data_IF_434617971549
#
_entry.id   IF_434617971549
#
_cell.length_a   1.000
_cell.length_b   1.000
_cell.length_c   1.000
_cell.angle_alpha   90.00
_cell.angle_beta   90.00
_cell.angle_gamma   90.00
#
_symmetry.space_group_name_H-M   'P 1'
#
loop_
_entity.id
_entity.type
_entity.pdbx_description
1 polymer ?
#
# COMPACT_ATOMS: atom_id res chain seq x y z
N UNK A 1 -30.63 8.45 2.71
CA UNK A 1 -30.07 9.09 1.76
C UNK A 1 -28.55 8.54 1.25
N UNK A 2 -28.43 7.73 0.45
CA UNK A 2 -27.28 7.66 0.10
C UNK A 2 -26.35 8.97 -0.27
N UNK A 3 -25.49 9.20 0.10
CA UNK A 3 -24.66 10.03 -0.12
C UNK A 3 -23.53 9.57 -1.45
N UNK A 4 -24.15 10.41 -2.53
CA UNK A 4 -22.97 9.64 -4.03
C UNK A 4 -21.16 10.27 -3.25
N UNK A 5 -20.75 8.59 -3.55
CA UNK A 5 -19.21 8.84 -3.16
C UNK A 5 -18.60 9.63 -4.40
N UNK A 6 -17.87 10.58 -3.66
CA UNK A 6 -17.21 11.36 -4.83
C UNK A 6 -16.05 10.58 -5.63
N UNK A 7 -16.28 11.36 -6.76
CA UNK A 7 -15.49 10.44 -7.98
C UNK A 7 -13.52 10.19 -7.44
N UNK A 8 -13.10 10.77 -6.92
CA UNK A 8 -11.86 10.89 -5.59
C UNK A 8 -11.80 9.83 -5.67
N UNK A 9 -12.98 8.91 -4.32
CA UNK A 9 -12.87 8.12 -3.75
C UNK A 9 -13.31 6.96 -4.65
N UNK A 10 -13.95 6.80 -5.50
CA UNK A 10 -14.19 5.90 -6.38
C UNK A 10 -12.66 5.30 -7.00
N UNK A 11 -12.26 6.25 -7.63
CA UNK A 11 -10.53 6.25 -8.45
C UNK A 11 -10.00 5.66 -6.75
N UNK A 12 -9.44 5.54 -6.00
CA UNK A 12 -8.80 5.48 -4.91
C UNK A 12 -9.59 3.99 -4.85
N UNK A 13 -10.64 3.63 -4.77
CA UNK A 13 -11.34 2.30 -4.38
C UNK A 13 -10.87 1.36 -5.59
N UNK A 14 -10.67 1.76 -6.71
CA UNK A 14 -10.71 1.48 -8.41
C UNK A 14 -8.90 0.90 -8.15
N UNK A 15 -8.30 1.77 -7.18
CA UNK A 15 -6.50 1.69 -7.38
C UNK A 15 -6.22 0.57 -6.33
N UNK A 16 -6.73 0.78 -5.03
CA UNK A 16 -6.98 -0.19 -4.23
C UNK A 16 -7.20 -1.60 -4.49
N UNK A 17 -8.31 -1.88 -5.28
CA UNK A 17 -8.39 -2.95 -6.05
C UNK A 17 -7.71 -3.60 -7.00
N UNK A 18 -7.30 -2.97 -7.60
CA UNK A 18 -6.25 -3.12 -8.50
C UNK A 18 -4.86 -3.87 -8.22
N UNK A 19 -4.77 -3.09 -6.92
CA UNK A 19 -3.26 -3.37 -6.21
C UNK A 19 -3.51 -5.15 -5.65
N UNK A 20 -5.10 -5.14 -4.95
CA UNK A 20 -5.37 -6.50 -4.39
C UNK A 20 -4.99 -7.53 -5.39
N UNK A 21 -5.49 -7.03 -6.75
CA UNK A 21 -5.38 -8.56 -7.80
C UNK A 21 -4.18 -8.58 -8.44
N UNK A 22 -3.49 -7.50 -8.58
CA UNK A 22 -2.22 -7.80 -8.70
C UNK A 22 -1.30 -8.34 -7.58
N UNK A 23 -1.39 -7.98 -6.79
CA UNK A 23 -0.83 -8.89 -5.52
C UNK A 23 -1.52 -10.39 -5.58
N UNK A 24 -3.08 -10.85 -5.54
CA UNK A 24 -3.17 -12.05 -5.49
C UNK A 24 -2.76 -12.55 -7.00
N UNK A 25 -2.48 -12.44 -7.96
CA UNK A 25 -1.18 -12.58 -9.14
C UNK A 25 -0.07 -12.78 -9.20
N UNK A 26 0.83 -12.07 -8.09
CA UNK A 26 2.28 -12.07 -7.55
C UNK A 26 1.93 -13.59 -6.74
N UNK A 27 0.64 -13.54 -6.05
CA UNK A 27 1.00 -15.05 -4.72
C UNK A 27 1.00 -16.29 -5.90
N UNK A 28 0.22 -16.63 -6.83
CA UNK A 28 -0.30 -17.21 -7.95
C UNK A 28 0.82 -17.43 -8.62
N UNK A 29 1.84 -16.90 -8.82
CA UNK A 29 2.67 -17.22 -10.27
C UNK A 29 4.25 -16.73 -8.94
N UNK A 30 3.92 -17.44 -7.18
CA UNK A 30 5.08 -17.31 -6.34
C UNK A 30 5.89 -16.55 -6.69
N UNK A 31 5.57 -15.05 -7.27
CA UNK A 31 6.81 -13.77 -7.11
C UNK A 31 6.65 -13.76 -5.68
N UNK A 32 5.56 -13.20 -4.94
CA UNK A 32 5.25 -13.27 -3.64
C UNK A 32 5.17 -14.72 -2.64
N UNK A 33 5.18 -14.72 -1.43
CA UNK A 33 4.36 -15.65 -0.51
C UNK A 33 3.97 -15.30 0.76
N UNK A 34 3.19 -15.96 1.50
CA UNK A 34 3.35 -15.39 2.73
C UNK A 34 4.69 -16.08 3.78
N UNK A 35 5.25 -14.94 4.44
CA UNK A 35 6.30 -14.90 4.81
C UNK A 35 6.56 -14.63 6.29
N UNK A 36 5.19 -14.10 6.90
CA UNK A 36 5.01 -14.34 8.68
C UNK A 36 3.71 -13.95 9.00
N UNK A 37 3.53 -13.93 10.10
CA UNK A 37 2.26 -12.79 10.74
C UNK A 37 2.47 -12.20 11.56
N UNK A 38 1.76 -11.10 11.70
CA UNK A 38 2.21 -9.93 12.59
C UNK A 38 0.84 -10.04 13.61
N UNK A 39 0.74 -10.36 14.62
CA UNK A 39 -0.42 -10.48 15.21
C UNK A 39 -0.26 -8.76 16.29
N UNK A 40 -1.39 -8.46 16.62
CA UNK A 40 -1.58 -7.29 17.67
C UNK A 40 -3.30 -7.50 18.34
N UNK A 41 -3.35 -7.12 19.52
CA UNK A 41 -4.39 -7.39 20.94
C UNK A 41 -5.57 -7.59 20.19
N UNK A 42 -6.51 -7.01 18.67
CA UNK A 42 -7.80 -7.09 18.50
C UNK A 42 -7.53 -7.51 17.30
N UNK A 43 -6.19 -8.12 16.12
CA UNK A 43 -6.15 -8.74 15.15
C UNK A 43 -4.80 -9.19 14.51
N UNK A 44 -4.78 -9.71 13.41
CA UNK A 44 -3.54 -9.90 12.65
C UNK A 44 -3.29 -9.58 10.97
N UNK A 45 -2.45 -9.66 10.52
CA UNK A 45 -1.84 -9.06 9.61
C UNK A 45 -1.12 -10.49 8.69
N UNK A 46 -0.80 -10.57 8.13
CA UNK A 46 -0.34 -11.31 6.93
C UNK A 46 0.98 -10.74 6.23
N UNK A 47 2.37 -11.09 6.50
CA UNK A 47 3.00 -10.57 6.03
C UNK A 47 3.34 -10.92 4.46
N UNK A 48 3.48 -10.53 3.27
CA UNK A 48 3.64 -11.49 1.79
C UNK A 48 4.68 -10.72 1.44
N UNK A 49 6.06 -11.55 1.11
CA UNK A 49 7.14 -10.87 0.15
C UNK A 49 7.80 -12.39 -0.67
N UNK A 50 8.50 -12.09 -1.13
CA UNK A 50 9.15 -12.96 -1.89
C UNK A 50 10.60 -12.41 -2.88
N UNK A 51 10.88 -13.08 -4.80
CA UNK A 51 11.89 -12.34 -5.50
C UNK A 51 11.40 -11.01 -5.66
N UNK A 52 10.55 -10.89 -5.94
CA UNK A 52 10.38 -9.05 -6.44
C UNK A 52 10.71 -8.31 -4.79
N UNK A 53 10.46 -8.34 -4.32
CA UNK A 53 10.27 -7.65 -2.89
C UNK A 53 11.61 -8.10 -2.41
N UNK A 54 13.08 -8.62 -2.42
CA UNK A 54 14.02 -8.52 -2.54
C UNK A 54 14.26 -9.77 -1.26
N UNK A 55 13.38 -10.77 -1.18
CA UNK A 55 13.65 -12.35 -0.82
C UNK A 55 13.62 -13.23 -1.47
N UNK A 56 14.24 -14.75 -0.89
CA UNK A 56 14.02 -15.90 -1.41
C UNK A 56 11.65 -16.05 -1.28
N UNK A 57 11.74 -17.35 -2.73
CA UNK A 57 10.58 -17.51 -1.74
C UNK A 57 10.26 -18.69 -0.66
N UNK A 58 9.13 -18.29 -0.15
CA UNK A 58 9.65 -19.45 0.78
C UNK A 58 8.96 -21.26 0.47
N UNK A 59 10.00 -22.53 0.87
CA UNK A 59 9.56 -23.69 0.27
C UNK A 59 9.78 -24.31 0.99
N UNK A 60 9.42 -25.59 1.15
CA UNK A 60 10.09 -26.91 1.98
C UNK A 60 11.50 -27.11 2.16
N UNK A 61 12.04 -27.04 3.61
CA UNK A 61 13.21 -27.23 3.73
C UNK A 61 13.27 -28.41 3.14
N UNK A 62 14.78 -28.89 2.56
CA UNK A 62 15.09 -30.07 1.68
C UNK A 62 14.31 -30.25 1.17
N UNK A 63 13.77 -29.48 -0.22
CA UNK A 63 12.55 -29.76 -1.05
C UNK A 63 11.72 -30.55 -0.85
N UNK A 64 11.29 -30.28 0.58
CA UNK A 64 9.97 -31.40 1.18
C UNK A 64 8.60 -30.42 -0.42
N UNK A 65 8.57 -31.80 -1.22
CA UNK A 65 7.34 -30.89 -2.18
C UNK A 65 5.92 -30.86 -1.32
N UNK A 66 5.93 -31.70 -0.22
CA UNK A 66 4.40 -31.65 0.85
C UNK A 66 4.44 -30.34 1.21
N UNK A 67 5.22 -29.82 1.76
CA UNK A 67 5.46 -29.05 2.67
C UNK A 67 5.48 -27.38 1.63
N UNK A 68 5.78 -27.90 0.14
CA UNK A 68 5.82 -26.77 -0.39
C UNK A 68 4.56 -26.22 -1.14
N UNK A 69 3.74 -27.76 -0.81
CA UNK A 69 2.33 -27.51 -1.62
C UNK A 69 1.67 -27.07 -0.88
N UNK A 70 1.70 -27.41 0.53
CA UNK A 70 0.77 -26.61 1.82
C UNK A 70 0.87 -25.23 1.72
N UNK A 71 1.98 -24.40 1.57
CA UNK A 71 2.32 -23.21 0.75
C UNK A 71 2.03 -22.84 0.41
N UNK A 72 1.74 -22.89 -0.97
CA UNK A 72 0.77 -23.16 -2.36
C UNK A 72 -0.24 -23.05 -2.29
N UNK A 73 -1.17 -24.09 -1.47
CA UNK A 73 -2.36 -23.94 -1.05
C UNK A 73 -2.59 -22.72 0.16
N UNK A 74 -2.08 -22.61 0.41
CA UNK A 74 -2.35 -21.09 1.40
C UNK A 74 -2.32 -19.75 0.72
N UNK A 75 -1.22 -19.47 -0.11
CA UNK A 75 -1.17 -18.58 -1.26
C UNK A 75 -2.45 -18.38 -2.09
N UNK A 76 -2.91 -19.22 -2.62
CA UNK A 76 -3.95 -19.58 -3.42
C UNK A 76 -5.49 -19.29 -2.76
N UNK A 77 -5.50 -19.55 -0.98
CA UNK A 77 -6.53 -19.21 -0.15
C UNK A 77 -6.48 -17.72 -0.13
N UNK A 78 -4.94 -17.04 0.39
CA UNK A 78 -5.06 -15.71 0.44
C UNK A 78 -5.55 -14.79 -0.95
N UNK A 79 -4.86 -15.35 -1.96
CA UNK A 79 -5.49 -14.55 -3.53
C UNK A 79 -7.22 -14.73 -3.06
N UNK A 80 -7.12 -15.59 -3.22
CA UNK A 80 -9.21 -15.59 -3.37
C UNK A 80 -9.80 -14.86 -2.37
N UNK A 81 -9.19 -14.66 -1.38
CA UNK A 81 -10.05 -13.68 0.22
C UNK A 81 -9.26 -12.31 -0.93
N UNK A 82 -7.88 -11.83 -1.28
CA UNK A 82 -7.75 -10.62 -1.65
C UNK A 82 -9.16 -9.95 -3.56
N UNK A 83 -8.93 -10.82 -4.08
CA UNK A 83 -10.11 -10.99 -5.11
C UNK A 83 -11.35 -10.91 -4.65
N UNK A 84 -11.28 -11.56 -3.18
CA UNK A 84 -13.03 -11.52 -3.02
C UNK A 84 -13.24 -10.19 -2.02
N UNK A 85 -12.18 -9.18 -1.87
CA UNK A 85 -11.93 -8.25 -0.64
C UNK A 85 -12.45 -8.07 0.88
N UNK A 86 -11.76 -9.58 0.80
CA UNK A 86 -12.05 -10.10 2.31
C UNK A 86 -10.53 -10.16 3.19
N UNK A 87 -9.78 -9.68 2.58
CA UNK A 87 -8.31 -9.38 2.40
C UNK A 87 -8.11 -7.90 1.76
N UNK A 88 -7.35 -6.95 2.20
CA UNK A 88 -7.31 -5.99 1.29
C UNK A 88 -5.56 -5.52 1.58
N UNK A 89 -4.53 -5.62 0.74
CA UNK A 89 -3.29 -4.47 0.88
C UNK A 89 -3.49 -2.82 1.47
N UNK A 90 -3.09 -3.09 3.41
CA UNK A 90 -3.12 -2.06 4.66
C UNK A 90 -2.14 -0.77 3.75
N UNK A 91 -0.64 -2.02 2.94
CA UNK A 91 0.37 -1.26 3.15
C UNK A 91 1.95 -2.15 3.16
N UNK A 92 2.62 -1.12 3.15
CA UNK A 92 4.13 -1.76 2.82
C UNK A 92 5.35 -2.01 4.27
N UNK A 93 5.64 -2.93 4.77
CA UNK A 93 6.84 -3.01 5.22
C UNK A 93 8.07 -2.57 4.70
N UNK A 94 9.26 -1.72 4.92
CA UNK A 94 10.57 -1.44 4.55
C UNK A 94 11.49 -1.54 5.48
N UNK A 95 12.21 -3.09 5.02
CA UNK A 95 13.19 -3.46 5.63
C UNK A 95 14.54 -2.73 4.40
N UNK A 96 15.64 -3.16 5.59
CA UNK A 96 17.15 -2.92 4.62
C UNK A 96 17.15 -2.89 3.25
N UNK A 97 16.61 -4.43 3.08
CA UNK A 97 16.96 -5.02 1.61
C UNK A 97 15.96 -5.47 0.98
N UNK A 98 15.00 -5.72 1.89
CA UNK A 98 13.41 -5.99 1.63
C UNK A 98 12.59 -5.48 1.62
N UNK A 99 11.32 -5.63 1.03
CA UNK A 99 10.50 -4.92 1.29
C UNK A 99 9.40 -5.98 1.19
N UNK A 100 8.18 -6.10 2.40
CA UNK A 100 6.73 -6.69 1.91
C UNK A 100 5.49 -6.40 2.26
N UNK A 101 4.30 -6.30 1.57
CA UNK A 101 3.09 -6.15 1.40
C UNK A 101 2.41 -6.63 2.68
N UNK A 102 1.68 -5.70 3.46
CA UNK A 102 1.20 -5.96 4.34
C UNK A 102 -0.43 -5.91 4.29
N UNK A 103 -0.60 -7.46 4.54
CA UNK A 103 -2.43 -7.67 4.14
C UNK A 103 -3.28 -7.96 5.17
N UNK A 104 -4.41 -7.24 5.47
CA UNK A 104 -5.40 -7.66 6.51
C UNK A 104 -6.86 -7.38 6.13
N UNK A 105 -7.77 -7.41 6.88
CA UNK A 105 -9.11 -7.40 6.55
C UNK A 105 -10.38 -8.07 7.53
N UNK A 106 -11.32 -7.91 7.52
CA UNK A 106 -12.56 -8.70 8.01
C UNK A 106 -12.29 -9.74 9.07
N UNK A 107 -11.98 -10.75 8.24
CA UNK A 107 -11.55 -12.03 7.99
C UNK A 107 -10.30 -11.86 9.40
N UNK A 108 -9.54 -11.06 9.65
CA UNK A 108 -8.17 -10.94 10.57
C UNK A 108 -8.72 -10.03 11.61
N UNK A 109 -9.95 -9.79 11.91
CA UNK A 109 -10.42 -8.50 12.55
C UNK A 109 -10.39 -7.13 12.68
N UNK A 110 -10.03 -6.62 11.65
CA UNK A 110 -9.46 -5.52 10.87
C UNK A 110 -10.63 -4.31 10.08
N UNK A 111 -11.28 -3.47 9.90
CA UNK A 111 -12.07 -3.12 8.90
C UNK A 111 -11.60 -3.49 7.46
N UNK A 112 -11.88 -3.08 6.43
CA UNK A 112 -11.21 -2.64 5.17
C UNK A 112 -10.78 -1.21 5.30
N UNK A 113 -10.05 -0.94 4.48
CA UNK A 113 -9.22 0.38 4.43
C UNK A 113 -10.18 1.09 3.40
N UNK A 114 -10.47 2.48 4.15
CA UNK A 114 -11.12 3.41 3.67
C UNK A 114 -10.58 4.63 3.29
N UNK A 115 -11.04 5.36 2.08
CA UNK A 115 -9.89 6.43 1.37
C UNK A 115 -10.85 7.68 2.36
N UNK A 116 -9.43 8.18 2.98
CA UNK A 116 -9.71 9.13 3.94
C UNK A 116 -9.74 10.92 3.41
N UNK A 117 -10.13 11.17 1.82
CA UNK A 117 -10.10 12.16 1.20
C UNK A 117 -10.47 13.83 1.86
N UNK A 118 -11.45 13.50 2.83
CA UNK A 118 -11.95 14.82 3.60
C UNK A 118 -10.80 15.19 4.15
N UNK A 119 -10.19 14.58 5.60
CA UNK A 119 -9.28 14.93 6.45
C UNK A 119 -8.15 15.10 5.62
N UNK A 120 -7.32 14.48 4.70
CA UNK A 120 -6.22 15.00 3.87
C UNK A 120 -6.65 16.58 3.78
N UNK A 121 -7.29 17.30 3.05
CA UNK A 121 -7.83 18.41 2.57
C UNK A 121 -7.62 18.99 3.31
N UNK A 122 -8.55 18.60 4.47
CA UNK A 122 -8.51 19.77 6.19
C UNK A 122 -6.89 19.75 6.48
N UNK A 123 -6.43 18.84 7.05
CA UNK A 123 -5.03 18.74 7.35
C UNK A 123 -3.98 19.21 6.87
N UNK A 124 -4.24 18.74 5.08
CA UNK A 124 -3.24 20.45 4.19
C UNK A 124 -3.47 21.54 4.15
N UNK A 125 -4.49 21.93 4.51
CA UNK A 125 -4.86 23.49 4.65
C UNK A 125 -4.27 24.09 6.23
N UNK A 126 -4.28 23.49 7.26
CA UNK A 126 -3.83 23.43 8.71
C UNK A 126 -2.61 23.74 8.46
N UNK A 127 -2.06 22.14 7.90
CA UNK A 127 -0.60 22.57 7.92
C UNK A 127 -0.57 24.12 7.01
N UNK A 128 -0.66 24.43 5.71
CA UNK A 128 -0.20 24.87 5.17
C UNK A 128 -0.21 26.23 5.91
N UNK A 129 -1.44 27.01 7.16
CA UNK A 129 -1.55 27.84 7.95
C UNK A 129 -1.33 27.91 8.70
N UNK A 130 -0.69 26.51 9.35
CA UNK A 130 0.18 27.01 10.41
C UNK A 130 1.56 27.10 9.93
N UNK A 131 2.58 26.40 9.10
CA UNK A 131 3.45 26.66 8.07
C UNK A 131 3.60 28.28 7.70
N UNK A 132 2.65 28.76 7.45
CA UNK A 132 2.39 30.32 6.67
C UNK A 132 2.75 31.21 7.78
N UNK A 133 1.56 30.78 9.36
CA UNK A 133 1.86 31.63 10.23
C UNK A 133 2.86 31.60 11.16
N UNK A 134 3.82 30.77 10.91
CA UNK A 134 4.79 30.49 12.25
C UNK A 134 6.28 30.77 11.39
N UNK A 135 6.08 30.44 10.17
CA UNK A 135 7.69 30.60 9.37
C UNK A 135 7.24 31.63 7.99
N UNK A 136 8.02 32.94 8.32
CA UNK A 136 8.01 34.12 7.20
C UNK A 136 8.76 33.49 5.99
N UNK A 137 7.78 32.77 5.61
CA UNK A 137 8.04 31.86 4.31
C UNK A 137 8.28 33.06 3.09
N UNK A 138 9.29 33.14 2.36
CA UNK A 138 9.96 34.06 1.32
C UNK A 138 8.85 33.43 -0.04
N UNK A 139 8.37 35.22 -0.35
CA UNK A 139 6.97 34.76 -1.25
C UNK A 139 7.73 34.53 -2.94
N UNK A 140 9.05 35.25 -2.62
CA UNK A 140 9.72 34.54 -4.18
C UNK A 140 10.14 33.32 -4.65
N UNK A 141 10.44 32.66 -3.20
CA UNK A 141 10.59 31.39 -3.29
C UNK A 141 9.28 30.40 -3.49
N UNK A 142 8.17 30.93 -3.11
CA UNK A 142 6.71 30.09 -2.83
C UNK A 142 6.38 30.34 -4.54
N UNK A 143 6.74 31.32 -4.98
CA UNK A 143 6.19 31.84 -6.24
C UNK A 143 6.78 31.25 -7.11
N UNK A 144 8.54 30.95 -6.95
CA UNK A 144 9.06 30.07 -7.90
C UNK A 144 8.66 28.92 -8.08
N UNK A 145 8.78 27.90 -6.59
CA UNK A 145 8.05 26.79 -7.02
C UNK A 145 6.66 26.54 -7.38
N UNK A 146 5.50 27.28 -7.23
CA UNK A 146 4.44 27.34 -7.98
C UNK A 146 4.64 27.29 -9.36
N UNK A 147 5.55 28.06 -9.61
CA UNK A 147 5.47 28.50 -11.48
C UNK A 147 6.09 26.74 -11.94
N UNK A 148 6.90 26.61 -11.04
CA UNK A 148 7.35 25.07 -11.31
C UNK A 148 6.64 24.39 -11.28
N UNK A 149 5.71 24.06 -10.33
CA UNK A 149 4.81 22.98 -10.78
C UNK A 149 3.56 23.14 -11.37
N UNK A 150 3.29 24.39 -11.72
CA UNK A 150 2.58 24.71 -13.06
C UNK A 150 3.20 24.56 -14.49
N UNK A 151 4.63 24.25 -14.71
CA UNK A 151 5.10 24.06 -15.40
C UNK A 151 6.31 23.03 -16.18
N UNK A 152 6.10 22.23 -15.31
CA UNK A 152 7.63 20.85 -15.19
C UNK A 152 8.74 21.77 -15.05
N UNK A 153 9.64 21.16 -14.15
CA UNK A 153 11.15 20.93 -13.75
C UNK A 153 12.29 21.35 -15.05
N UNK A 154 12.03 23.16 -15.70
CA UNK A 154 12.71 22.76 -16.93
C UNK A 154 14.09 23.01 -16.03
N UNK A 155 15.00 21.91 -16.01
CA UNK A 155 16.57 22.15 -15.62
C UNK A 155 17.06 22.75 -16.82
N UNK A 156 17.43 24.01 -16.92
CA UNK A 156 18.84 24.36 -17.34
C UNK A 156 19.97 24.71 -16.91
N UNK A 157 20.82 24.11 -16.27
CA UNK A 157 21.80 23.95 -16.09
C UNK A 157 22.70 24.92 -16.79
N UNK A 158 23.19 26.29 -16.96
CA UNK A 158 24.56 26.76 -17.37
C UNK A 158 24.98 27.22 -16.11
N UNK A 159 26.16 26.12 -16.12
CA UNK A 159 27.37 26.70 -15.11
C UNK A 159 28.20 25.63 -15.29
#
# INVERSE_FOLDING_TARGET
MMTGESKEKQVIRTIQRDINIATAALLLTGQITIRGVFVTPQAFRLSLGGPITGTQRIEGVNKNKTATIFVDVIDIFISILLIKSSLAVEGVFIGSREFSLVVGGPITGLPLPEPSLSEIKEDYHLYKKVISDRFHLNKDLINTLKRNDKYGFNGSSNG
#
